data_IF_977542550550
#
_entry.id   IF_977542550550
#
_cell.length_a   1.000
_cell.length_b   1.000
_cell.length_c   1.000
_cell.angle_alpha   90.00
_cell.angle_beta   90.00
_cell.angle_gamma   90.00
#
_symmetry.space_group_name_H-M   'P 1'
#
loop_
_entity.id
_entity.type
_entity.pdbx_description
1 polymer ?
#
# COMPACT_ATOMS: atom_id res chain seq x y z
N UNK A 1 -10.05 1.17 -3.64
CA UNK A 1 -10.03 0.66 -2.66
C UNK A 1 -10.07 1.78 -1.14
N UNK A 2 -11.65 2.13 -0.75
CA UNK A 2 -11.45 3.34 -0.07
C UNK A 2 -12.82 2.27 0.78
N UNK A 3 -12.37 1.56 1.62
CA UNK A 3 -13.29 1.25 2.56
C UNK A 3 -14.02 2.26 3.40
N UNK A 4 -15.36 1.80 3.59
CA UNK A 4 -16.37 2.77 4.30
C UNK A 4 -15.80 3.49 5.67
N UNK A 5 -15.10 3.66 5.48
CA UNK A 5 -14.56 4.42 6.83
C UNK A 5 -13.09 4.97 6.93
N UNK A 6 -13.06 5.50 5.70
CA UNK A 6 -11.58 6.59 5.12
C UNK A 6 -10.35 5.97 5.09
N UNK A 7 -10.30 4.34 5.35
CA UNK A 7 -8.95 3.40 5.29
C UNK A 7 -8.71 2.91 4.10
N UNK A 8 -7.60 3.08 4.00
CA UNK A 8 -7.28 2.39 2.23
C UNK A 8 -5.92 1.44 2.90
N UNK A 9 -6.60 0.09 2.14
CA UNK A 9 -6.26 -1.07 2.30
C UNK A 9 -5.13 -1.69 1.05
N UNK A 10 -3.91 -2.22 0.84
CA UNK A 10 -3.75 -2.84 0.05
C UNK A 10 -2.36 -3.60 0.52
N UNK A 11 -1.96 -4.58 -0.46
CA UNK A 11 -0.85 -5.58 -0.69
C UNK A 11 0.01 -5.20 -1.46
N UNK A 12 1.40 -5.37 -1.28
CA UNK A 12 2.70 -5.23 -2.26
C UNK A 12 3.94 -6.03 -1.82
N UNK A 13 4.29 -6.36 -3.30
CA UNK A 13 5.39 -7.23 -2.90
C UNK A 13 6.50 -6.97 -3.77
N UNK A 14 7.68 -6.95 -3.81
CA UNK A 14 8.83 -6.46 -4.07
C UNK A 14 10.01 -6.55 -3.53
N UNK A 15 10.93 -6.32 -4.33
CA UNK A 15 12.28 -5.50 -3.39
C UNK A 15 11.97 -4.67 -2.10
N UNK A 16 12.38 -5.04 -1.25
CA UNK A 16 12.85 -3.94 -0.05
C UNK A 16 12.99 -2.33 -0.64
N UNK A 17 14.16 -2.43 -1.34
CA UNK A 17 14.24 -0.63 -1.19
C UNK A 17 12.85 -0.38 -2.49
N UNK A 18 12.10 -0.97 -3.11
CA UNK A 18 10.79 -0.36 -3.45
C UNK A 18 9.68 -0.48 -2.61
N UNK A 19 9.68 -1.71 -1.56
CA UNK A 19 8.79 -1.74 -0.58
C UNK A 19 8.94 -0.39 0.53
N UNK A 20 10.11 0.30 0.38
CA UNK A 20 10.41 1.10 1.44
C UNK A 20 10.20 2.68 1.02
N UNK A 21 10.10 2.55 -0.70
CA UNK A 21 9.85 4.10 -1.38
C UNK A 21 8.69 4.15 -1.63
N UNK A 22 7.37 2.93 -1.63
CA UNK A 22 6.13 2.80 -1.71
C UNK A 22 5.70 3.09 -0.25
N UNK A 23 6.01 2.93 1.00
CA UNK A 23 5.64 2.81 2.32
C UNK A 23 5.64 4.47 2.53
N UNK A 24 6.97 5.01 2.21
CA UNK A 24 6.95 6.47 2.58
C UNK A 24 6.13 7.43 1.58
N UNK A 25 6.01 6.93 -0.03
CA UNK A 25 5.44 7.66 -0.55
C UNK A 25 3.70 7.33 -0.18
N UNK A 26 3.03 6.35 0.80
CA UNK A 26 1.84 6.29 1.08
C UNK A 26 1.86 7.35 2.26
N UNK A 27 3.14 7.40 3.56
CA UNK A 27 3.06 7.90 4.61
C UNK A 27 2.40 9.85 4.20
N UNK A 28 3.52 9.74 3.04
CA UNK A 28 3.13 11.28 2.16
C UNK A 28 1.60 11.46 2.18
N UNK A 29 1.17 10.84 1.67
CA UNK A 29 0.04 10.45 0.63
C UNK A 29 -0.42 11.56 -0.20
N UNK A 30 -1.26 11.30 -1.13
CA UNK A 30 -1.31 12.15 -2.37
C UNK A 30 -1.68 13.53 -2.16
N UNK A 31 -1.53 14.57 -2.73
CA UNK A 31 -1.31 15.98 -2.45
C UNK A 31 -3.21 16.34 -1.95
N UNK A 32 -3.80 16.07 -2.00
CA UNK A 32 -5.11 16.11 -1.02
C UNK A 32 -5.68 15.46 -0.48
N UNK A 33 -4.85 14.56 0.32
CA UNK A 33 -5.34 13.66 1.41
C UNK A 33 -4.07 13.58 2.30
N UNK A 34 -4.42 13.20 3.80
CA UNK A 34 -4.01 13.40 4.50
C UNK A 34 -3.44 12.26 5.74
N UNK A 35 -2.30 11.16 5.54
CA UNK A 35 -2.80 10.09 6.26
C UNK A 35 -1.92 10.65 7.45
N UNK A 36 -2.97 9.86 8.63
CA UNK A 36 -3.25 10.57 9.71
C UNK A 36 -2.45 8.92 10.55
N UNK A 37 -2.57 8.22 9.82
CA UNK A 37 -2.04 6.68 10.54
C UNK A 37 -1.46 5.37 9.52
N UNK A 38 -0.17 5.29 9.13
CA UNK A 38 0.44 4.46 8.61
C UNK A 38 0.82 2.46 8.95
N UNK A 39 -0.18 1.35 8.93
CA UNK A 39 -0.04 0.26 9.43
C UNK A 39 0.48 -0.70 8.72
N UNK A 40 1.40 -1.69 9.02
CA UNK A 40 2.25 -2.20 7.97
C UNK A 40 2.49 -3.79 8.83
N UNK A 41 2.03 -4.95 7.92
CA UNK A 41 2.32 -5.89 8.60
C UNK A 41 2.70 -6.97 7.49
N UNK A 42 3.79 -8.11 7.83
CA UNK A 42 4.35 -8.58 6.92
C UNK A 42 3.57 -9.83 6.35
N UNK A 43 3.63 -10.32 5.18
CA UNK A 43 3.04 -11.01 4.75
C UNK A 43 3.95 -12.23 3.89
N UNK A 44 3.75 -13.77 3.72
CA UNK A 44 4.41 -14.91 2.27
C UNK A 44 4.25 -13.68 1.41
N UNK A 45 4.78 -13.95 0.33
CA UNK A 45 5.02 -13.82 -1.48
C UNK A 45 3.75 -14.66 -2.33
N UNK A 46 3.06 -13.97 -2.81
CA UNK A 46 2.06 -14.77 -3.49
C UNK A 46 2.44 -15.21 -4.88
N UNK A 47 2.63 -16.22 -4.95
CA UNK A 47 3.20 -17.15 -6.29
C UNK A 47 1.59 -16.56 -7.29
N UNK A 48 2.46 -16.36 -8.51
CA UNK A 48 1.93 -16.36 -9.67
C UNK A 48 1.16 -15.12 -10.06
N UNK A 49 1.37 -13.74 -8.82
CA UNK A 49 1.37 -12.37 -9.43
C UNK A 49 2.26 -11.78 -9.71
N UNK A 50 2.06 -11.11 -11.07
CA UNK A 50 3.01 -10.24 -11.40
C UNK A 50 2.38 -8.69 -12.09
N UNK A 51 1.06 -8.36 -11.61
CA UNK A 51 0.41 -6.88 -11.89
C UNK A 51 0.24 -6.55 -10.72
N UNK A 52 0.19 -5.43 -10.77
CA UNK A 52 -0.16 -4.08 -9.77
C UNK A 52 -1.73 -3.93 -10.08
N UNK A 53 -2.64 -4.56 -9.39
CA UNK A 53 -3.86 -4.10 -9.20
C UNK A 53 -4.64 -3.11 -8.57
N UNK A 54 -5.53 -1.93 -9.23
CA UNK A 54 -6.00 -1.32 -8.57
C UNK A 54 -7.53 -1.81 -8.38
N UNK A 55 -8.02 -2.23 -7.52
CA UNK A 55 -9.82 -2.93 -7.09
C UNK A 55 -10.18 -1.53 -6.71
N UNK A 56 -11.09 -0.85 -7.31
CA UNK A 56 -12.01 0.32 -6.74
C UNK A 56 -13.01 0.39 -5.37
#
# INVERSE_FOLDING_TARGET
MVTSDSQVEGEAQGEEVSLQKLLKDIERGPRLAHVVKLEKSEIDPKEGESLFLVTR
#
